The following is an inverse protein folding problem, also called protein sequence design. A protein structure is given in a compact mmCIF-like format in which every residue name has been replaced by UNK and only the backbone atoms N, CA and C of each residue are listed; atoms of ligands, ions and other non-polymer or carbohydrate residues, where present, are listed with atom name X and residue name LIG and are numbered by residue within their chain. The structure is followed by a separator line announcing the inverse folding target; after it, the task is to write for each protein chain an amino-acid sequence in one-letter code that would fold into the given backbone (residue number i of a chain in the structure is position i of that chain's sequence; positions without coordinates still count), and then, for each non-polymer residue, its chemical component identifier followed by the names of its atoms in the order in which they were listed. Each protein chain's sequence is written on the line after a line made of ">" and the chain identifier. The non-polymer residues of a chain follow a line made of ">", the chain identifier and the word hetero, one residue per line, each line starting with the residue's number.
data_IF_146510680363
#
_entry.id   IF_146510680363
#
_cell.length_a   1.000
_cell.length_b   1.000
_cell.length_c   1.000
_cell.angle_alpha   90.00
_cell.angle_beta   90.00
_cell.angle_gamma   90.00
#
_symmetry.space_group_name_H-M   'P 1'
#
loop_
_entity.id
_entity.type
_entity.pdbx_description
1 polymer ?
#
# COMPACT_ATOMS: atom_id res chain seq x y z
N UNK A 1 16.80 0.86 4.07
CA UNK A 1 15.78 1.61 3.12
C UNK A 1 15.77 2.59 1.62
N UNK A 2 16.78 3.02 1.59
CA UNK A 2 17.53 3.58 0.68
C UNK A 2 17.74 2.92 -0.57
N UNK A 3 19.02 1.87 -0.15
CA UNK A 3 19.37 0.92 -0.85
C UNK A 3 18.13 -0.09 -1.56
N UNK A 4 16.80 -0.25 -0.52
CA UNK A 4 15.84 -0.86 -0.65
C UNK A 4 15.34 -0.72 -1.77
N UNK A 5 15.08 0.74 -1.73
CA UNK A 5 13.94 1.16 -2.67
C UNK A 5 14.42 1.94 -4.19
N UNK A 6 16.48 1.68 -4.10
CA UNK A 6 16.87 1.97 -5.56
C UNK A 6 16.73 0.79 -6.12
N UNK A 7 17.07 -0.90 -5.40
CA UNK A 7 16.61 -2.02 -5.78
C UNK A 7 15.13 -2.31 -6.67
N UNK A 8 14.66 -2.02 -5.94
CA UNK A 8 13.40 -1.90 -6.15
C UNK A 8 12.48 -1.35 -7.29
N UNK A 9 13.68 -0.12 -7.43
CA UNK A 9 13.58 0.56 -8.76
C UNK A 9 13.97 0.11 -10.11
N UNK A 10 15.19 -0.18 -9.79
CA UNK A 10 15.83 -1.16 -10.41
C UNK A 10 15.28 -2.33 -11.19
N UNK A 11 14.63 -3.01 -10.48
CA UNK A 11 14.17 -3.95 -11.15
C UNK A 11 12.72 -3.87 -11.39
N UNK A 12 11.83 -2.73 -10.76
CA UNK A 12 10.78 -2.21 -11.51
C UNK A 12 11.21 -1.64 -13.10
N UNK A 13 12.33 -0.93 -13.32
CA UNK A 13 13.25 -0.49 -14.61
C UNK A 13 13.14 -1.67 -15.28
N UNK A 14 13.60 -2.67 -15.22
CA UNK A 14 14.54 -3.81 -15.92
C UNK A 14 12.94 -4.78 -16.71
N UNK A 15 12.61 -4.84 -15.17
CA UNK A 15 11.00 -5.63 -15.98
C UNK A 15 9.71 -4.54 -16.74
N UNK A 16 9.96 -2.76 -16.69
CA UNK A 16 9.82 -2.28 -17.62
C UNK A 16 10.09 -1.85 -19.19
N UNK A 17 11.54 -1.82 -19.27
CA UNK A 17 12.20 -1.48 -20.31
C UNK A 17 12.03 -2.41 -21.43
N UNK A 18 12.05 -3.76 -21.26
CA UNK A 18 11.79 -5.15 -21.87
C UNK A 18 10.73 -5.13 -22.34
N UNK A 19 9.71 -4.41 -22.43
CA UNK A 19 7.87 -5.24 -22.83
C UNK A 19 6.90 -4.76 -22.68
N UNK A 20 6.39 -3.54 -23.70
CA UNK A 20 4.88 -2.68 -23.27
C UNK A 20 4.23 -3.14 -24.85
N UNK A 21 2.74 -3.13 -24.42
CA UNK A 21 1.53 -2.60 -24.48
C UNK A 21 0.72 -2.93 -23.46
N UNK A 22 0.14 -2.37 -22.17
CA UNK A 22 -0.51 -2.77 -21.39
C UNK A 22 -1.11 -4.08 -20.68
N UNK A 23 -0.34 -4.75 -20.13
CA UNK A 23 -0.37 -5.88 -19.97
C UNK A 23 -0.66 -6.29 -18.52
N UNK A 24 -1.39 -7.49 -18.24
CA UNK A 24 -1.52 -7.98 -16.79
C UNK A 24 -0.50 -7.35 -15.40
N UNK A 25 0.72 -7.37 -16.21
CA UNK A 25 1.98 -7.19 -15.31
C UNK A 25 1.71 -5.88 -14.67
N UNK A 26 0.96 -4.71 -15.50
CA UNK A 26 0.51 -3.80 -14.65
C UNK A 26 -0.35 -3.85 -13.48
N UNK A 27 -1.19 -4.51 -13.23
CA UNK A 27 -1.96 -5.22 -12.31
C UNK A 27 -1.12 -5.49 -11.17
N UNK A 28 -0.06 -6.75 -11.33
CA UNK A 28 0.49 -7.35 -10.38
C UNK A 28 1.82 -6.04 -10.02
N UNK A 29 1.79 -4.97 -10.62
CA UNK A 29 2.83 -4.23 -9.95
C UNK A 29 2.08 -3.43 -8.91
N UNK A 30 0.39 -3.11 -9.24
CA UNK A 30 0.00 -2.35 -7.99
C UNK A 30 -0.18 -3.53 -6.77
N UNK A 31 0.10 -4.88 -6.91
CA UNK A 31 -0.03 -5.61 -5.68
C UNK A 31 1.61 -5.54 -5.08
N UNK A 32 2.22 -5.28 -5.98
CA UNK A 32 3.53 -4.92 -5.32
C UNK A 32 3.43 -3.59 -4.49
N UNK A 33 3.54 -2.81 -5.15
CA UNK A 33 3.20 -1.50 -4.75
C UNK A 33 2.24 -1.46 -3.36
N UNK A 34 1.45 -1.84 -3.13
CA UNK A 34 0.79 -2.29 -1.91
C UNK A 34 1.78 -2.78 -0.53
N UNK A 35 2.99 -2.51 -0.59
CA UNK A 35 4.15 -2.81 0.83
C UNK A 35 4.09 -1.29 1.55
N UNK A 36 3.73 0.35 1.17
CA UNK A 36 3.42 0.97 1.77
C UNK A 36 2.02 0.82 2.89
N UNK A 37 0.94 0.45 2.34
CA UNK A 37 -0.09 0.10 3.18
C UNK A 37 -0.10 -1.18 4.36
N UNK A 38 1.13 -1.97 4.28
CA UNK A 38 1.64 -3.34 4.66
C UNK A 38 2.62 -2.17 5.98
N UNK A 39 3.24 -1.34 6.02
CA UNK A 39 3.80 -0.62 6.81
C UNK A 39 2.64 0.52 7.61
N UNK A 40 1.88 1.14 6.92
CA UNK A 40 1.13 1.72 8.10
C UNK A 40 0.07 0.80 8.56
N UNK A 41 -0.30 -0.45 7.84
CA UNK A 41 -1.22 -1.33 8.54
C UNK A 41 -0.85 -2.08 10.38
N UNK A 42 0.75 -2.12 9.63
CA UNK A 42 1.52 -3.00 10.58
C UNK A 42 1.86 -1.93 11.63
N UNK A 43 1.86 -0.68 11.87
CA UNK A 43 1.63 -0.15 13.21
C UNK A 43 0.12 0.35 13.71
N UNK A 44 -0.81 0.48 12.93
CA UNK A 44 -2.27 0.47 13.34
C UNK A 44 -2.54 -0.63 13.96
N UNK A 45 -2.27 -1.85 13.28
CA UNK A 45 -2.78 -3.50 14.08
C UNK A 45 -1.71 -3.15 14.91
N UNK A 46 -0.94 -2.58 15.56
CA UNK A 46 0.49 -3.31 16.59
C UNK A 46 1.15 -4.65 16.21
N UNK A 47 0.95 -4.90 15.08
CA UNK A 47 1.08 -6.33 14.47
C UNK A 47 2.83 -6.44 14.59
N UNK A 48 3.79 -7.97 15.29
CA UNK A 48 4.18 -8.21 15.50
C UNK A 48 5.54 -8.46 14.27
N UNK A 49 4.95 -9.34 13.47
CA UNK A 49 5.71 -9.81 12.13
C UNK A 49 4.80 -9.70 11.36
N UNK A 50 5.96 -9.20 10.13
CA UNK A 50 5.56 -9.72 8.60
C UNK A 50 6.27 -10.79 7.57
N UNK A 51 6.21 -11.27 6.77
CA UNK A 51 6.84 -11.91 6.08
C UNK A 51 7.79 -12.43 6.45
N UNK A 52 7.60 -13.43 8.39
CA UNK A 52 8.80 -14.00 8.78
C UNK A 52 9.84 -13.33 9.41
N UNK A 53 9.62 -12.10 9.24
CA UNK A 53 10.45 -10.62 10.26
C UNK A 53 9.74 -9.91 10.85
N UNK A 54 10.46 -9.24 11.76
CA UNK A 54 9.65 -8.12 12.73
C UNK A 54 8.99 -7.10 11.95
N UNK A 55 7.82 -6.37 12.01
CA UNK A 55 7.30 -5.14 11.68
C UNK A 55 8.31 -4.29 11.37
N UNK A 56 8.55 -3.13 10.32
CA UNK A 56 9.30 -2.14 9.97
C UNK A 56 9.34 -1.17 11.07
N UNK A 57 8.13 -1.09 12.06
CA UNK A 57 8.29 -0.12 13.01
C UNK A 57 8.60 -0.76 14.05
N UNK A 58 8.83 -1.82 14.31
CA UNK A 58 9.07 -2.41 15.43
C UNK A 58 10.78 -2.66 15.23
N UNK A 59 11.72 -2.17 14.44
CA UNK A 59 12.82 -2.66 14.36
C UNK A 59 13.51 -1.17 15.41
N UNK A 60 14.74 -1.58 16.74
CA UNK A 60 15.01 -0.16 17.21
C UNK A 60 15.18 0.68 16.73
N UNK A 61 15.46 0.72 15.38
CA UNK A 61 15.93 2.40 14.97
C UNK A 61 14.78 3.30 14.10
N UNK A 62 13.43 2.19 13.81
CA UNK A 62 12.48 2.97 13.03
C UNK A 62 11.25 3.77 14.13
N UNK A 63 11.10 2.47 14.76
CA UNK A 63 9.78 2.73 15.24
C UNK A 63 8.32 4.02 14.51
N UNK A 64 8.25 4.70 15.25
CA UNK A 64 7.61 6.49 14.87
C UNK A 64 7.43 6.69 13.31
N UNK A 65 8.75 6.28 13.20
CA UNK A 65 9.62 7.31 11.85
C UNK A 65 8.89 6.00 11.12
N UNK A 66 8.73 4.92 10.65
CA UNK A 66 7.55 4.03 10.13
C UNK A 66 6.21 4.97 9.37
N UNK A 67 5.37 5.75 10.02
CA UNK A 67 4.65 6.52 9.88
C UNK A 67 4.88 7.67 8.16
N UNK A 68 6.15 8.11 8.39
CA UNK A 68 6.62 8.91 7.28
C UNK A 68 6.76 8.15 6.54
N UNK A 69 7.79 6.71 6.69
CA UNK A 69 8.16 6.03 5.98
C UNK A 69 7.39 5.07 4.62
N UNK A 70 5.95 5.07 5.23
CA UNK A 70 5.00 5.07 4.56
C UNK A 70 4.41 5.66 3.41
N UNK A 71 4.41 6.72 3.99
CA UNK A 71 4.43 8.54 3.12
C UNK A 71 5.31 8.64 1.88
N UNK A 72 6.54 8.21 2.29
CA UNK A 72 7.48 7.90 0.96
C UNK A 72 7.32 7.23 0.42
N UNK A 73 7.30 5.94 0.51
CA UNK A 73 7.15 4.96 0.00
C UNK A 73 5.97 5.09 -1.12
N UNK A 74 4.89 5.89 -0.84
CA UNK A 74 3.68 6.46 -1.54
C UNK A 74 3.96 7.37 -2.80
N UNK A 75 4.56 8.30 -2.21
CA UNK A 75 5.68 9.42 -3.05
C UNK A 75 6.46 8.77 -4.32
N UNK A 76 6.90 7.49 -3.55
CA UNK A 76 7.99 7.11 -4.81
C UNK A 76 7.02 6.38 -5.28
N UNK A 77 5.68 6.02 -5.42
CA UNK A 77 5.20 5.63 -6.38
C UNK A 77 4.68 6.02 -7.41
N UNK A 78 4.28 7.48 -7.16
CA UNK A 78 3.69 8.46 -8.13
C UNK A 78 5.42 9.30 -8.90
N UNK A 79 6.51 9.02 -8.15
CA UNK A 79 7.67 9.55 -8.87
C UNK A 79 8.49 8.50 -10.10
N UNK A 80 8.06 7.16 -9.92
CA UNK A 80 8.22 6.01 -10.46
C UNK A 80 7.78 6.29 -11.48
N UNK A 81 6.46 6.42 -11.00
CA UNK A 81 4.71 6.73 -12.59
C UNK A 81 5.80 7.79 -13.53
N UNK A 82 5.87 9.13 -12.80
CA UNK A 82 6.22 10.45 -13.53
C UNK A 82 7.43 9.86 -13.68
N UNK A 83 8.58 9.10 -13.76
CA UNK A 83 9.94 9.05 -14.35
C UNK A 83 9.48 7.97 -15.25
N UNK A 84 9.02 6.79 -15.57
CA UNK A 84 8.93 5.60 -16.76
C UNK A 84 7.74 6.32 -17.73
N UNK A 85 6.76 6.75 -17.17
CA UNK A 85 5.36 6.36 -17.46
C UNK A 85 5.43 7.54 -18.37
N UNK A 86 5.36 8.95 -17.95
CA UNK A 86 5.47 10.16 -18.10
C UNK A 86 5.01 10.29 -19.87
N UNK A 87 5.50 9.79 -20.66
CA UNK A 87 5.54 10.21 -22.32
C UNK A 87 4.30 9.38 -23.01
N UNK A 88 4.22 8.06 -22.04
CA UNK A 88 3.27 6.87 -23.10
C UNK A 88 1.78 7.61 -22.51
N UNK A 89 1.46 7.21 -23.61
CA UNK A 89 -0.60 7.80 -23.95
C UNK A 89 -1.40 7.51 -22.51
N UNK A 90 -0.99 6.37 -22.07
CA UNK A 90 -1.82 5.82 -20.60
C UNK A 90 -1.54 6.26 -19.26
N UNK A 91 -0.42 7.37 -19.24
CA UNK A 91 0.45 7.86 -17.90
C UNK A 91 -0.81 8.91 -17.53
N UNK A 92 -1.93 9.17 -17.46
CA UNK A 92 -3.09 9.70 -16.61
C UNK A 92 -3.62 8.83 -16.11
N UNK A 93 -3.98 7.98 -16.76
CA UNK A 93 -5.10 6.56 -16.57
C UNK A 93 -4.17 5.81 -15.56
N UNK A 94 -3.00 5.39 -15.33
CA UNK A 94 -2.45 4.95 -14.59
C UNK A 94 -2.30 5.43 -13.24
N UNK A 95 -1.75 7.26 -13.27
CA UNK A 95 -1.93 7.86 -12.21
C UNK A 95 -3.57 7.80 -11.42
N UNK A 96 -4.50 8.04 -11.83
CA UNK A 96 -5.98 7.98 -12.09
C UNK A 96 -6.34 6.78 -11.34
N UNK A 97 -5.93 5.71 -11.46
CA UNK A 97 -6.18 4.24 -11.34
C UNK A 97 -5.18 3.88 -10.00
N UNK A 98 -4.05 4.65 -9.69
CA UNK A 98 -3.24 4.45 -8.51
C UNK A 98 -3.90 5.02 -7.28
N UNK A 99 -4.67 6.27 -7.54
CA UNK A 99 -5.28 7.34 -6.50
C UNK A 99 -6.53 7.13 -6.50
N UNK A 100 -7.66 6.16 -7.25
CA UNK A 100 -8.24 4.86 -6.90
C UNK A 100 -8.22 4.32 -6.25
N UNK A 101 -7.40 3.11 -6.59
CA UNK A 101 -6.79 2.22 -5.42
C UNK A 101 -6.84 2.44 -4.11
N UNK A 102 -5.52 3.63 -3.98
CA UNK A 102 -5.12 4.10 -2.83
C UNK A 102 -6.32 4.50 -2.03
N UNK A 103 -7.31 5.15 -2.73
CA UNK A 103 -8.90 6.03 -1.96
C UNK A 103 -9.97 4.56 -1.78
N UNK A 104 -10.02 3.53 -2.50
CA UNK A 104 -10.53 2.64 -1.83
C UNK A 104 -10.35 1.86 -0.49
N UNK A 105 -8.88 1.73 -0.67
CA UNK A 105 -7.86 0.71 0.62
C UNK A 105 -7.93 1.85 1.49
N UNK A 106 -7.76 2.88 1.75
CA UNK A 106 -7.70 3.72 2.82
C UNK A 106 -9.52 3.54 3.50
N UNK A 107 -10.56 4.08 2.45
CA UNK A 107 -11.72 3.61 2.72
C UNK A 107 -11.77 2.67 3.65
N UNK A 108 -11.73 0.82 3.41
CA UNK A 108 -11.45 0.14 3.80
C UNK A 108 -10.97 -0.16 4.95
N UNK A 109 -9.90 0.34 4.80
CA UNK A 109 -9.34 0.31 6.36
C UNK A 109 -10.25 1.27 7.82
N UNK A 110 -10.85 2.43 6.83
CA UNK A 110 -11.05 3.04 8.24
C UNK A 110 -12.48 2.35 8.85
N UNK A 111 -12.64 1.33 7.67
CA UNK A 111 -14.39 0.73 8.22
C UNK A 111 -13.85 -0.50 9.21
N UNK A 112 -12.77 -1.18 8.81
CA UNK A 112 -12.00 -2.25 9.67
C UNK A 112 -11.60 -1.38 10.70
N UNK A 113 -10.73 -0.42 10.92
CA UNK A 113 -10.50 0.10 12.38
C UNK A 113 -11.84 0.97 13.24
N UNK A 114 -12.74 0.80 12.40
CA UNK A 114 -14.05 1.37 12.70
C UNK A 114 -14.77 0.09 13.28
N UNK A 115 -14.73 -1.14 12.91
CA UNK A 115 -15.27 -2.20 13.27
C UNK A 115 -15.60 -2.18 14.79
N UNK A 116 -14.93 -1.46 15.89
CA UNK A 116 -15.40 -1.78 17.38
C UNK A 116 -15.66 -0.13 17.62
N UNK A 117 -16.33 -0.32 18.45
CA UNK A 117 -15.94 1.50 19.47
C UNK A 117 -14.43 0.98 19.97
N UNK A 118 -13.93 2.44 19.73
CA UNK A 118 -12.60 2.68 20.09
C UNK A 118 -12.34 2.80 21.99
N UNK A 119 -13.41 3.12 22.06
CA UNK A 119 -13.14 3.57 24.01
C UNK A 119 -14.48 3.00 24.47
N UNK A 120 -15.13 1.74 23.88
CA UNK A 120 -16.43 0.91 24.27
C UNK A 120 -16.41 -0.39 24.42
N UNK A 121 -17.53 -0.90 25.37
CA UNK A 121 -17.30 -2.22 25.23
C UNK A 121 -17.50 -2.88 24.11
N UNK A 122 -17.28 -4.34 23.75
CA UNK A 122 -16.97 -5.24 22.57
C UNK A 122 -18.80 -5.44 22.16
N UNK A 123 -19.02 -4.90 20.71
CA UNK A 123 -20.55 -4.65 20.35
C UNK A 123 -20.32 -5.90 19.09
N UNK A 124 -20.91 -7.41 19.22
CA UNK A 124 -20.77 -7.95 18.02
C UNK A 124 -21.90 -8.09 17.12
N UNK A 125 -22.74 -7.31 17.58
CA UNK A 125 -23.88 -7.12 16.84
C UNK A 125 -23.43 -6.05 15.49
N UNK A 126 -22.55 -5.22 15.74
CA UNK A 126 -21.59 -4.40 14.48
C UNK A 126 -21.11 -5.88 13.14
N UNK A 127 -20.94 -6.75 13.36
CA UNK A 127 -19.84 -8.13 12.56
C UNK A 127 -21.65 -8.91 11.76
N UNK A 128 -22.01 -7.99 10.88
CA UNK A 128 -22.55 -8.12 9.58
C UNK A 128 -22.10 -8.73 8.73
N UNK A 129 -22.54 -9.62 7.33
CA UNK A 129 -22.20 -10.26 6.15
C UNK A 129 -22.06 -8.80 5.72
N UNK A 130 -22.81 -7.81 5.68
CA UNK A 130 -22.83 -6.83 4.57
C UNK A 130 -21.59 -5.67 5.07
N UNK A 131 -21.39 -5.54 6.63
CA UNK A 131 -20.28 -4.57 7.08
C UNK A 131 -18.96 -5.59 6.59
N UNK A 132 -18.78 -6.92 7.22
CA UNK A 132 -17.30 -7.72 6.78
C UNK A 132 -17.60 -7.40 4.78
N UNK A 133 -18.35 -7.54 4.10
CA UNK A 133 -18.24 -7.19 2.62
C UNK A 133 -17.90 -5.88 2.06
N UNK A 134 -18.72 -5.06 2.55
CA UNK A 134 -17.77 -3.65 2.65
C UNK A 134 -16.77 -3.30 3.19
N UNK A 135 -16.03 -4.18 3.82
CA UNK A 135 -14.32 -4.14 4.54
C UNK A 135 -13.61 -4.58 3.60
N UNK A 136 -14.10 -5.38 2.58
CA UNK A 136 -12.85 -6.22 2.05
C UNK A 136 -13.14 -5.97 0.52
N UNK A 137 -14.03 -5.41 -0.08
CA UNK A 137 -14.62 -4.65 -1.24
C UNK A 137 -13.95 -4.13 -1.69
#
# INVERSE_FOLDING_TARGET
>A
FVDICHELKNEVLDVMTKKYTMPTEAVEWVKELQAFFLVADDVMDDSITRRGQPCWYRLPKVKQIAINDAFLLESFVYSILKTYFRSEPYYIDLVELFHEVILQTEFGQLLDLTSQPLDGPTDLDRFTIERSVSIVS
#
